data_IF_857371952561
#
_entry.id   IF_857371952561
#
_cell.length_a   1.000
_cell.length_b   1.000
_cell.length_c   1.000
_cell.angle_alpha   90.00
_cell.angle_beta   90.00
_cell.angle_gamma   90.00
#
_symmetry.space_group_name_H-M   'P 1'
#
loop_
_entity.id
_entity.type
_entity.pdbx_description
1 polymer ?
#
# COMPACT_ATOMS: atom_id res chain seq x y z
N UNK A 1 14.75 0.40 10.75
CA UNK A 1 13.90 0.74 9.46
C UNK A 1 12.40 -0.02 9.30
N UNK A 2 12.31 -0.92 9.40
CA UNK A 2 11.23 -1.84 9.26
C UNK A 2 10.16 -1.14 10.42
N UNK A 3 10.37 -1.19 12.17
CA UNK A 3 9.87 -0.97 13.00
C UNK A 3 9.27 0.80 12.94
N UNK A 4 10.32 1.49 12.07
CA UNK A 4 10.24 3.29 11.77
C UNK A 4 8.98 3.00 10.99
N UNK A 5 8.79 2.44 9.58
CA UNK A 5 7.88 2.21 8.53
C UNK A 5 6.67 1.64 9.17
N UNK A 6 6.64 0.83 10.30
CA UNK A 6 5.70 -0.09 10.98
C UNK A 6 4.59 0.67 11.45
N UNK A 7 5.33 2.06 12.16
CA UNK A 7 4.31 2.79 13.08
C UNK A 7 4.52 4.20 12.20
N UNK A 8 4.94 4.06 10.98
CA UNK A 8 4.49 5.61 10.30
C UNK A 8 5.61 6.76 10.22
N UNK A 9 6.74 6.23 11.21
CA UNK A 9 8.19 7.33 11.42
C UNK A 9 8.75 7.44 10.93
N UNK A 10 7.97 8.53 9.14
CA UNK A 10 9.18 9.42 8.30
C UNK A 10 10.70 9.60 8.66
N UNK A 11 10.71 10.24 10.17
CA UNK A 11 11.89 11.30 10.19
C UNK A 11 12.47 10.29 10.98
N UNK A 12 12.17 8.89 11.65
CA UNK A 12 13.38 8.17 11.63
C UNK A 12 13.80 7.29 10.70
N UNK A 13 12.90 7.19 9.61
CA UNK A 13 13.75 6.64 8.26
C UNK A 13 14.41 7.78 7.74
N UNK A 14 14.10 8.44 7.12
CA UNK A 14 14.81 10.18 6.70
C UNK A 14 16.24 9.77 7.93
N UNK A 15 16.19 10.27 9.12
CA UNK A 15 17.12 10.10 9.87
C UNK A 15 18.04 8.92 9.46
N UNK A 16 17.59 7.71 9.33
CA UNK A 16 18.48 6.33 9.42
C UNK A 16 18.81 6.79 7.89
N UNK A 17 18.42 6.81 7.05
CA UNK A 17 18.52 7.15 5.48
C UNK A 17 20.05 8.19 5.30
N UNK A 18 20.26 9.23 6.11
CA UNK A 18 20.94 10.36 6.53
C UNK A 18 22.64 9.97 6.55
N UNK A 19 21.91 9.13 7.45
CA UNK A 19 23.24 7.84 8.39
C UNK A 19 23.70 6.96 7.28
N UNK A 20 23.22 6.54 6.03
CA UNK A 20 23.85 5.82 5.24
C UNK A 20 22.63 4.51 5.24
N UNK A 21 21.89 4.54 6.11
CA UNK A 21 20.85 3.12 5.82
C UNK A 21 20.38 2.70 4.54
N UNK A 22 20.46 1.25 4.23
CA UNK A 22 19.85 1.51 3.11
C UNK A 22 17.92 0.83 3.66
N UNK A 23 17.43 1.26 2.62
CA UNK A 23 15.96 0.85 2.99
C UNK A 23 15.96 -0.51 2.45
N UNK A 24 14.98 -1.31 2.20
CA UNK A 24 14.69 -2.54 1.85
C UNK A 24 13.27 -3.11 1.70
N UNK A 25 12.84 -4.57 0.79
CA UNK A 25 11.66 -4.62 0.43
C UNK A 25 10.76 -4.45 1.82
N UNK A 26 11.30 -5.31 2.88
CA UNK A 26 10.82 -5.18 4.28
C UNK A 26 10.21 -4.08 4.98
N UNK A 27 10.60 -2.86 4.29
CA UNK A 27 10.38 -1.74 5.03
C UNK A 27 9.68 -1.36 4.49
N UNK A 28 9.62 -1.41 3.11
CA UNK A 28 8.38 -0.88 1.88
C UNK A 28 7.43 -1.63 2.41
N UNK A 29 7.04 -3.23 2.64
CA UNK A 29 5.70 -4.10 2.87
C UNK A 29 5.21 -3.46 4.14
N UNK A 30 6.26 -3.17 5.15
CA UNK A 30 5.47 -2.82 6.58
C UNK A 30 5.04 -1.32 6.24
N UNK A 31 5.54 -0.64 5.82
CA UNK A 31 4.69 0.39 5.40
C UNK A 31 3.05 0.44 4.60
N UNK A 32 3.09 -1.00 3.84
CA UNK A 32 2.11 -1.13 3.12
C UNK A 32 1.02 -1.76 4.15
N UNK A 33 1.47 -2.61 4.87
CA UNK A 33 0.50 -3.33 6.16
C UNK A 33 -0.03 -2.77 6.82
N UNK A 34 0.39 -1.33 7.30
CA UNK A 34 0.13 -0.44 8.34
C UNK A 34 -0.69 0.52 7.60
N UNK A 35 -0.55 0.82 6.43
CA UNK A 35 -1.35 2.10 6.29
C UNK A 35 -0.83 3.05 5.77
N UNK A 36 0.66 3.41 6.00
CA UNK A 36 1.38 4.63 5.71
C UNK A 36 1.46 4.76 3.96
N UNK A 37 0.62 5.65 4.02
CA UNK A 37 0.71 5.93 2.48
C UNK A 37 2.36 6.83 2.30
N UNK A 38 2.01 8.05 3.19
CA UNK A 38 3.07 8.88 3.67
C UNK A 38 4.76 8.47 3.37
N UNK A 39 4.81 7.06 4.01
CA UNK A 39 6.28 6.51 4.05
C UNK A 39 6.10 6.19 2.45
N UNK A 40 5.21 5.70 1.97
CA UNK A 40 5.39 4.61 0.42
C UNK A 40 5.91 6.20 -0.69
N UNK A 41 5.43 7.40 -0.40
CA UNK A 41 5.36 8.45 -1.06
C UNK A 41 6.84 8.88 -1.26
N UNK A 42 7.36 9.26 0.16
CA UNK A 42 8.43 9.71 0.68
C UNK A 42 9.63 8.55 -0.13
N UNK A 43 9.70 7.36 -0.21
CA UNK A 43 10.41 6.11 -0.19
C UNK A 43 10.32 6.50 -1.73
N UNK A 44 9.56 6.61 -2.80
CA UNK A 44 9.40 7.23 -4.44
C UNK A 44 10.51 8.39 -4.29
N UNK A 45 10.04 9.40 -3.54
CA UNK A 45 11.12 10.67 -3.50
C UNK A 45 12.24 10.56 -3.77
N UNK A 46 12.88 11.48 -4.56
CA UNK A 46 14.24 11.99 -4.59
C UNK A 46 15.23 11.91 -3.39
N UNK A 47 14.58 11.94 -1.94
CA UNK A 47 15.27 12.00 -0.93
C UNK A 47 15.68 10.46 -0.38
N UNK A 48 14.73 9.52 -0.84
CA UNK A 48 14.81 8.32 -0.80
C UNK A 48 15.74 7.43 -1.80
N UNK A 49 15.47 7.73 -2.80
CA UNK A 49 15.80 7.30 -4.32
C UNK A 49 17.66 6.74 -4.08
N UNK A 50 17.94 7.64 -3.64
CA UNK A 50 19.73 7.09 -3.31
C UNK A 50 19.51 5.92 -2.60
N UNK A 51 19.18 5.59 -1.44
CA UNK A 51 18.51 4.70 -0.74
C UNK A 51 17.73 3.18 -1.07
N UNK A 52 17.70 3.20 -1.88
CA UNK A 52 17.21 2.71 -2.78
C UNK A 52 15.28 2.27 -2.91
N UNK A 53 14.97 3.03 -2.08
CA UNK A 53 13.55 3.55 -1.93
C UNK A 53 12.24 3.25 -3.13
N UNK A 54 12.40 3.48 -4.11
CA UNK A 54 11.17 3.74 -5.07
C UNK A 54 11.13 1.73 -5.97
N UNK A 55 12.55 1.24 -6.30
CA UNK A 55 12.79 0.10 -6.27
C UNK A 55 11.53 -1.21 -5.89
N UNK A 56 12.21 -1.01 -4.24
CA UNK A 56 11.36 -1.72 -3.05
C UNK A 56 9.62 -1.09 -2.91
N UNK A 57 9.40 0.09 -3.15
CA UNK A 57 7.76 0.47 -3.58
C UNK A 57 7.17 0.44 -4.61
N UNK A 58 8.34 0.12 -5.57
CA UNK A 58 7.63 -1.02 -6.76
C UNK A 58 7.08 -2.07 -6.49
N UNK A 59 8.62 -2.91 -6.34
CA UNK A 59 8.11 -4.34 -5.68
C UNK A 59 7.03 -4.52 -4.37
N UNK A 60 7.37 -3.92 -3.34
CA UNK A 60 6.13 -3.80 -2.38
C UNK A 60 4.29 -3.73 -2.97
N UNK A 61 4.52 -2.99 -4.41
CA UNK A 61 3.22 -2.61 -5.19
C UNK A 61 2.85 -3.66 -6.31
N UNK A 62 4.08 -4.20 -6.57
CA UNK A 62 3.98 -5.05 -8.04
C UNK A 62 3.50 -6.69 -7.73
N UNK A 63 2.66 -6.84 -7.93
CA UNK A 63 1.60 -7.56 -8.83
C UNK A 63 2.68 -9.41 -8.33
N UNK A 64 2.08 -9.53 -6.64
CA UNK A 64 1.71 -11.00 -6.31
C UNK A 64 0.10 -11.11 -5.28
N UNK A 65 -0.68 -11.82 -5.71
CA UNK A 65 -2.13 -12.05 -5.08
C UNK A 65 -1.40 -11.54 -3.33
N UNK A 66 -0.73 -11.90 -2.46
CA UNK A 66 -0.16 -11.61 -1.43
C UNK A 66 -0.67 -9.85 -1.36
N UNK A 67 -0.12 -9.41 -2.44
CA UNK A 67 0.28 -7.48 -1.76
C UNK A 67 -1.57 -7.14 -2.14
N UNK A 68 -1.80 -7.19 -2.57
CA UNK A 68 -3.80 -7.16 -2.48
C UNK A 68 -4.36 -7.17 -1.41
N UNK A 69 -3.93 -8.51 -1.10
CA UNK A 69 -4.50 -9.10 -0.02
C UNK A 69 -4.38 -7.99 1.43
N UNK A 70 -2.60 -7.51 1.60
CA UNK A 70 -2.26 -6.91 2.24
C UNK A 70 -2.34 -5.27 2.52
N UNK A 71 -2.75 -5.21 1.16
CA UNK A 71 -3.40 -3.79 1.24
C UNK A 71 -5.02 -4.06 1.57
N UNK A 72 -5.95 -4.47 1.51
CA UNK A 72 -6.96 -4.98 2.01
C UNK A 72 -7.02 -4.93 3.03
N UNK A 73 -6.22 -5.64 3.63
CA UNK A 73 -5.50 -6.42 5.69
C UNK A 73 -5.54 -5.06 5.84
N UNK A 74 -4.77 -4.11 5.52
CA UNK A 74 -4.15 -2.59 5.77
C UNK A 74 -5.83 -1.63 5.73
N UNK A 75 -6.63 -2.00 5.62
CA UNK A 75 -7.83 -1.13 5.46
C UNK A 75 -7.80 0.58 4.97
N UNK A 76 -6.20 0.59 4.30
CA UNK A 76 -5.97 1.95 3.85
C UNK A 76 -6.47 1.92 2.18
N UNK A 77 -7.61 2.52 2.28
CA UNK A 77 -8.53 2.90 1.12
C UNK A 77 -7.46 3.60 0.56
N UNK A 78 -6.70 4.72 1.31
CA UNK A 78 -6.08 5.69 0.27
C UNK A 78 -4.45 5.54 -0.43
N UNK A 79 -4.05 4.37 0.36
CA UNK A 79 -3.33 3.51 -0.19
C UNK A 79 -3.66 3.10 -2.16
N UNK A 80 -4.86 2.57 -1.92
CA UNK A 80 -5.25 1.85 -2.55
C UNK A 80 -5.86 2.89 -4.04
N UNK A 81 -6.82 4.09 -3.52
CA UNK A 81 -6.79 5.00 -4.20
C UNK A 81 -5.27 6.12 -4.82
N UNK A 82 -4.00 5.54 -4.05
CA UNK A 82 -2.92 6.27 -4.83
C UNK A 82 -2.06 5.03 -5.85
N UNK A 83 -2.40 3.97 -5.62
CA UNK A 83 -2.60 3.07 -6.88
C UNK A 83 -3.53 3.15 -8.11
N UNK A 84 -5.09 3.34 -7.82
CA UNK A 84 -5.58 3.43 -8.78
C UNK A 84 -5.23 4.77 -9.91
N UNK A 85 -4.85 6.39 -8.95
CA UNK A 85 -4.71 7.59 -9.94
C UNK A 85 -3.38 7.32 -10.71
N UNK A 86 -2.40 7.10 -9.98
CA UNK A 86 -1.46 7.29 -10.05
C UNK A 86 -0.65 5.98 -10.71
N UNK A 87 -0.55 4.95 -10.35
CA UNK A 87 -0.44 3.31 -11.08
C UNK A 87 -1.27 3.14 -12.27
N UNK A 88 -2.25 3.20 -12.47
CA UNK A 88 -3.58 3.18 -13.06
C UNK A 88 -3.80 1.63 -13.10
N UNK A 89 -3.67 1.12 -12.03
CA UNK A 89 -3.58 -0.68 -11.67
C UNK A 89 -5.45 -0.97 -12.03
N UNK A 90 -5.40 -2.24 -13.16
CA UNK A 90 -6.38 -2.54 -13.58
C UNK A 90 -6.98 -3.40 -12.75
N UNK A 91 -8.41 -2.84 -12.29
CA UNK A 91 -9.46 -3.26 -11.20
C UNK A 91 -10.00 -4.51 -11.76
N UNK A 92 -9.89 -5.34 -10.26
CA UNK A 92 -10.69 -6.54 -10.09
C UNK A 92 -11.52 -6.90 -9.17
N UNK A 93 -13.01 -6.43 -9.29
CA UNK A 93 -13.56 -6.25 -8.39
C UNK A 93 -14.09 -6.92 -7.45
N UNK A 94 -14.73 -8.13 -8.00
CA UNK A 94 -14.87 -9.70 -7.43
C UNK A 94 -13.93 -10.16 -6.48
N UNK A 95 -12.74 -10.61 -6.95
CA UNK A 95 -11.41 -10.86 -5.98
C UNK A 95 -11.44 -9.75 -4.93
N UNK A 96 -11.34 -8.46 -5.14
CA UNK A 96 -11.33 -7.27 -4.14
C UNK A 96 -11.99 -7.37 -2.95
N UNK A 97 -13.48 -7.40 -3.41
CA UNK A 97 -14.47 -7.31 -2.47
C UNK A 97 -14.08 -8.85 -1.49
N UNK A 98 -14.04 -10.07 -2.33
CA UNK A 98 -14.14 -10.93 -1.71
C UNK A 98 -13.23 -11.46 -0.65
N UNK A 99 -11.93 -10.76 -1.02
CA UNK A 99 -11.13 -10.57 -0.16
C UNK A 99 -10.59 -9.47 0.93
N UNK A 100 -11.57 -8.72 0.78
CA UNK A 100 -12.11 -7.49 1.62
C UNK A 100 -12.91 -7.72 2.35
N UNK A 101 -14.12 -9.03 2.23
CA UNK A 101 -15.09 -9.56 3.22
C UNK A 101 -14.21 -11.08 3.75
N UNK A 102 -13.47 -11.60 3.31
CA UNK A 102 -11.96 -12.55 4.06
C UNK A 102 -11.17 -11.52 5.06
N UNK A 103 -10.78 -10.55 4.85
CA UNK A 103 -10.34 -9.92 5.52
C UNK A 103 -11.05 -9.06 6.84
N UNK A 104 -12.15 -8.94 6.73
CA UNK A 104 -12.82 -8.76 7.58
C UNK A 104 -12.33 -6.76 8.41
N UNK A 105 -12.73 -6.65 6.59
CA UNK A 105 -12.24 -4.84 6.38
C UNK A 105 -13.40 -4.13 6.21
N UNK A 106 -14.25 -3.69 6.94
CA UNK A 106 -15.71 -2.99 6.96
C UNK A 106 -15.18 -1.64 5.82
N UNK A 107 -14.36 -0.65 6.03
CA UNK A 107 -13.60 0.30 5.21
C UNK A 107 -13.57 0.26 3.67
N UNK A 108 -12.58 -0.35 3.59
CA UNK A 108 -12.63 -1.59 2.62
C UNK A 108 -14.01 -1.47 1.66
N UNK A 109 -14.82 -2.95 2.35
CA UNK A 109 -16.44 -3.14 1.94
C UNK A 109 -16.73 -1.86 1.34
N UNK A 110 -16.80 -0.79 2.42
CA UNK A 110 -17.90 0.39 2.24
C UNK A 110 -17.30 0.60 0.75
N UNK A 111 -15.64 1.47 0.92
CA UNK A 111 -14.91 1.76 0.13
C UNK A 111 -15.24 1.39 -1.21
N UNK A 112 -15.63 -0.05 -2.04
CA UNK A 112 -15.48 -0.84 -3.01
C UNK A 112 -17.17 -0.55 -3.17
N UNK A 113 -18.51 -0.62 -2.21
CA UNK A 113 -19.83 -0.52 -2.43
C UNK A 113 -20.27 0.86 -2.67
N UNK A 114 -19.33 2.10 -2.24
CA UNK A 114 -19.32 3.78 -3.05
C UNK A 114 -19.01 4.00 -4.38
N UNK A 115 -18.19 2.75 -4.72
CA UNK A 115 -17.71 2.88 -6.59
C UNK A 115 -18.48 1.87 -7.19
N UNK A 116 -19.76 1.35 -6.58
CA UNK A 116 -20.88 0.43 -7.39
C UNK A 116 -20.45 -1.13 -7.40
N UNK A 117 -19.45 -1.72 -6.52
CA UNK A 117 -18.78 -2.64 -6.40
C UNK A 117 -19.56 -3.71 -5.24
N UNK A 118 -20.67 -4.47 -5.27
CA UNK A 118 -21.34 -5.53 -4.64
C UNK A 118 -20.95 -7.14 -4.87
N UNK A 119 -21.28 -7.97 -3.70
CA UNK A 119 -21.07 -9.38 -3.75
C UNK A 119 -22.52 -9.61 -4.68
N UNK A 120 -22.29 -10.14 -6.24
CA UNK A 120 -23.01 -10.17 -6.92
C UNK A 120 -23.67 -9.61 -8.06
N UNK A 121 -23.56 -8.23 -7.79
CA UNK A 121 -24.10 -7.41 -9.22
C UNK A 121 -23.04 -6.63 -9.91
N UNK A 122 -23.04 -6.34 -11.13
CA UNK A 122 -22.31 -5.61 -11.83
C UNK A 122 -23.79 -4.02 -12.06
N UNK A 123 -23.97 -3.59 -11.27
CA UNK A 123 -24.42 -2.14 -11.31
C UNK A 123 -24.40 -1.88 -12.84
N UNK A 124 -25.09 -1.85 -13.96
CA UNK A 124 -25.12 -1.52 -15.22
C UNK A 124 -25.83 -0.04 -14.77
#
# INVERSE_FOLDING_TARGET
MVKAASVGNQALLFEQVTLGWRLDERVALAAVVRGHLHNLKWMEGAEAARAGGREFVLDAMQWGGHVLEKVILSGSVEIMEWQLHERGLTWIGEEMFNAAAEAGSPAFLEWLVTRGFTAGLIAM
#
